data_IF_350309024587
#
_entry.id   IF_350309024587
#
_cell.length_a   1.000
_cell.length_b   1.000
_cell.length_c   1.000
_cell.angle_alpha   90.00
_cell.angle_beta   90.00
_cell.angle_gamma   90.00
#
_symmetry.space_group_name_H-M   'P 1'
#
loop_
_entity.id
_entity.type
_entity.pdbx_description
1 polymer ?
#
# COMPACT_ATOMS: atom_id res chain seq x y z
N UNK A 1 -45.51 61.51 9.41
CA UNK A 1 -43.87 61.42 9.48
C UNK A 1 -43.68 60.14 10.59
N UNK A 2 -43.38 59.32 9.18
CA UNK A 2 -43.01 58.29 8.39
C UNK A 2 -41.32 59.00 8.48
N UNK A 3 -40.45 57.70 8.19
CA UNK A 3 -39.87 57.02 7.16
C UNK A 3 -39.74 57.76 5.64
N UNK A 4 -39.12 57.41 5.00
CA UNK A 4 -38.20 56.44 4.02
C UNK A 4 -37.35 56.34 4.10
N UNK A 5 -36.30 55.00 3.77
CA UNK A 5 -34.97 54.90 3.05
C UNK A 5 -36.03 54.46 1.14
N UNK A 6 -34.63 55.34 0.71
CA UNK A 6 -34.77 55.42 -1.41
C UNK A 6 -33.46 55.07 -1.47
N UNK A 7 -32.23 54.18 -2.33
CA UNK A 7 -32.35 53.97 -3.36
C UNK A 7 -31.38 54.69 -4.29
N UNK A 8 -30.60 54.40 -5.26
CA UNK A 8 -30.84 53.15 -6.33
C UNK A 8 -29.53 52.67 -6.87
N UNK A 9 -29.51 51.35 -6.72
CA UNK A 9 -28.36 50.31 -7.90
C UNK A 9 -27.37 51.34 -8.30
N UNK A 10 -26.06 50.00 -9.08
CA UNK A 10 -26.62 48.89 -10.04
C UNK A 10 -25.27 47.54 -10.00
N UNK A 11 -25.72 46.71 -10.04
CA UNK A 11 -25.22 45.32 -10.69
C UNK A 11 -23.85 44.71 -11.04
N UNK A 12 -23.50 43.69 -11.75
CA UNK A 12 -24.49 42.17 -10.97
C UNK A 12 -22.88 41.24 -11.65
N UNK A 13 -22.90 40.07 -11.70
CA UNK A 13 -22.84 38.63 -12.20
C UNK A 13 -22.13 37.89 -11.11
N UNK A 14 -23.30 37.15 -10.28
CA UNK A 14 -22.92 36.01 -10.07
C UNK A 14 -24.62 35.50 -10.04
N UNK A 15 -24.59 34.36 -10.64
CA UNK A 15 -25.60 33.42 -10.45
C UNK A 15 -25.19 32.22 -10.56
N UNK A 16 -25.48 31.11 -9.68
CA UNK A 16 -26.58 30.83 -8.80
C UNK A 16 -26.97 29.08 -9.91
N UNK A 17 -27.04 28.02 -9.34
CA UNK A 17 -27.28 27.03 -9.73
C UNK A 17 -27.77 26.30 -8.53
N UNK A 18 -29.28 26.91 -8.35
CA UNK A 18 -30.02 25.88 -6.75
C UNK A 18 -30.06 24.42 -6.52
N UNK A 19 -30.32 23.90 -5.42
CA UNK A 19 -30.37 22.90 -5.29
C UNK A 19 -32.06 22.50 -5.36
N UNK A 20 -32.30 22.50 -6.40
CA UNK A 20 -33.93 21.84 -6.28
C UNK A 20 -34.36 21.52 -7.60
N UNK A 21 -33.88 20.20 -8.09
CA UNK A 21 -34.58 19.38 -9.27
C UNK A 21 -34.15 17.63 -9.13
N UNK A 22 -34.65 17.50 -7.40
CA UNK A 22 -35.15 16.03 -6.93
C UNK A 22 -35.77 15.75 -6.35
N UNK A 23 -37.25 16.46 -6.77
CA UNK A 23 -38.65 16.35 -5.83
C UNK A 23 -39.98 16.41 -6.88
N UNK A 24 -40.02 16.28 -8.12
CA UNK A 24 -40.91 16.27 -9.28
C UNK A 24 -41.00 15.07 -9.80
N UNK A 25 -41.20 13.71 -9.53
CA UNK A 25 -42.52 12.99 -10.70
C UNK A 25 -42.84 11.80 -9.24
N UNK A 26 -43.56 12.19 -8.74
CA UNK A 26 -44.16 11.05 -7.79
C UNK A 26 -45.48 11.59 -7.58
N UNK A 27 -46.52 11.78 -8.09
CA UNK A 27 -48.21 11.40 -8.05
C UNK A 27 -49.10 11.08 -9.25
N UNK A 28 -48.87 9.64 -9.31
CA UNK A 28 -50.03 9.16 -10.13
C UNK A 28 -50.43 7.99 -9.36
N UNK A 29 -51.88 7.68 -8.76
CA UNK A 29 -52.96 6.94 -8.65
C UNK A 29 -52.02 5.12 -8.51
N UNK A 30 -52.22 4.15 -7.32
CA UNK A 30 -52.43 3.07 -7.27
C UNK A 30 -53.36 2.34 -8.37
N UNK A 31 -52.95 1.54 -8.97
CA UNK A 31 -54.23 0.19 -9.77
C UNK A 31 -53.41 -0.89 -9.39
N UNK A 32 -53.61 -1.66 -9.03
CA UNK A 32 -52.94 -3.17 -8.95
C UNK A 32 -53.14 -4.21 -9.90
N UNK A 33 -51.38 -4.03 -10.52
CA UNK A 33 -51.53 -5.51 -11.39
C UNK A 33 -49.92 -5.97 -11.49
N UNK A 34 -49.61 -7.12 -11.04
CA UNK A 34 -48.26 -7.68 -10.86
C UNK A 34 -47.97 -8.04 -12.04
N UNK A 35 -47.17 -7.63 -12.55
CA UNK A 35 -46.04 -7.75 -13.39
C UNK A 35 -44.30 -7.69 -12.99
N UNK A 36 -43.56 -8.45 -13.22
CA UNK A 36 -42.50 -8.43 -12.58
C UNK A 36 -41.10 -7.82 -13.61
N UNK A 37 -40.83 -6.81 -13.52
CA UNK A 37 -40.12 -6.04 -14.43
C UNK A 37 -38.51 -6.76 -13.96
N UNK A 38 -37.79 -7.73 -14.74
CA UNK A 38 -37.09 -8.05 -14.84
C UNK A 38 -35.25 -7.32 -15.06
N UNK A 39 -34.78 -6.78 -14.45
CA UNK A 39 -33.53 -5.90 -14.78
C UNK A 39 -32.37 -6.71 -15.29
N UNK A 40 -31.98 -6.90 -16.55
CA UNK A 40 -30.95 -7.49 -17.38
C UNK A 40 -29.81 -6.95 -16.68
N UNK A 41 -28.91 -6.96 -15.81
CA UNK A 41 -27.34 -6.33 -15.73
C UNK A 41 -26.37 -6.15 -16.85
N UNK A 42 -26.86 -6.74 -17.82
CA UNK A 42 -25.64 -7.44 -18.93
C UNK A 42 -25.98 -6.48 -20.14
N UNK A 43 -25.91 -5.44 -20.14
CA UNK A 43 -25.75 -4.49 -21.72
C UNK A 43 -25.27 -3.00 -21.56
N UNK A 44 -24.23 -2.58 -21.19
CA UNK A 44 -23.80 -1.65 -21.53
C UNK A 44 -22.76 -1.65 -23.11
N UNK A 45 -23.80 -1.20 -23.96
CA UNK A 45 -23.82 -1.22 -24.79
C UNK A 45 -21.86 -0.30 -25.91
N UNK A 46 -21.31 -1.39 -26.91
CA UNK A 46 -19.94 -0.79 -27.21
C UNK A 46 -19.77 0.51 -27.61
N UNK A 47 -21.03 1.33 -27.86
CA UNK A 47 -20.82 2.72 -27.95
C UNK A 47 -20.55 3.77 -27.12
N UNK A 48 -21.24 3.38 -25.45
CA UNK A 48 -20.95 3.76 -24.34
C UNK A 48 -19.52 3.44 -23.68
N UNK A 49 -19.38 2.24 -24.36
CA UNK A 49 -17.61 1.75 -23.73
C UNK A 49 -16.79 2.74 -24.30
N UNK A 50 -16.68 2.92 -25.97
CA UNK A 50 -16.13 3.65 -26.58
C UNK A 50 -15.98 5.25 -26.31
N UNK A 51 -17.28 5.85 -25.77
CA UNK A 51 -17.30 6.92 -25.18
C UNK A 51 -16.38 7.18 -23.88
N UNK A 52 -16.75 6.31 -23.13
CA UNK A 52 -15.58 6.05 -22.16
C UNK A 52 -14.77 6.43 -22.41
N UNK A 53 -13.78 5.24 -23.02
CA UNK A 53 -12.57 5.07 -23.50
C UNK A 53 -12.03 6.25 -24.15
N UNK A 54 -12.83 7.16 -24.84
CA UNK A 54 -12.53 8.35 -25.53
C UNK A 54 -12.27 9.95 -24.00
N UNK A 55 -12.93 9.83 -23.23
CA UNK A 55 -12.78 10.20 -22.19
C UNK A 55 -11.78 10.70 -21.16
N UNK A 56 -10.91 8.80 -21.14
CA UNK A 56 -10.36 8.76 -20.79
C UNK A 56 -8.72 9.32 -21.39
N UNK A 57 -8.87 8.47 -21.93
CA UNK A 57 -7.75 8.86 -23.07
C UNK A 57 -7.63 10.54 -23.28
N UNK A 58 -8.36 11.80 -23.26
CA UNK A 58 -8.80 13.31 -23.91
C UNK A 58 -7.78 14.02 -22.16
N UNK A 59 -8.53 12.64 -20.63
CA UNK A 59 -7.73 12.57 -19.85
C UNK A 59 -6.19 13.26 -19.25
N UNK A 60 -6.05 11.87 -19.87
CA UNK A 60 -4.56 11.28 -19.94
C UNK A 60 -3.58 12.53 -20.91
N UNK A 61 -4.36 12.81 -22.19
CA UNK A 61 -3.34 13.68 -22.69
C UNK A 61 -3.88 15.37 -22.31
N UNK A 62 -4.57 15.60 -21.46
CA UNK A 62 -4.51 16.54 -20.74
C UNK A 62 -3.20 16.79 -19.34
N UNK A 63 -2.99 15.50 -18.57
CA UNK A 63 -2.22 15.51 -17.93
C UNK A 63 -0.79 16.22 -18.22
N UNK A 64 -0.45 15.76 -19.28
CA UNK A 64 0.92 15.58 -20.15
C UNK A 64 1.45 16.66 -20.33
N UNK A 65 0.22 18.00 -20.86
CA UNK A 65 0.75 19.12 -20.59
C UNK A 65 1.04 19.39 -19.06
N UNK A 66 0.81 19.43 -18.13
CA UNK A 66 0.82 19.89 -16.40
C UNK A 66 2.26 19.53 -16.50
N UNK A 67 2.84 18.32 -16.76
CA UNK A 67 4.21 18.06 -16.28
C UNK A 67 5.46 19.00 -16.89
N UNK A 68 5.25 19.42 -18.02
CA UNK A 68 6.08 20.46 -19.26
C UNK A 68 6.29 21.87 -18.39
N UNK A 69 5.28 22.23 -17.59
CA UNK A 69 5.70 23.37 -17.40
C UNK A 69 5.80 23.96 -15.68
N UNK A 70 6.31 22.74 -14.92
CA UNK A 70 7.04 22.82 -13.86
C UNK A 70 8.70 22.43 -14.09
N UNK A 71 8.92 22.52 -14.89
CA UNK A 71 10.68 22.54 -15.28
C UNK A 71 11.24 23.69 -15.07
N UNK A 72 10.70 25.14 -15.38
CA UNK A 72 11.11 26.04 -15.86
C UNK A 72 11.57 27.13 -14.62
N UNK A 73 11.36 26.87 -13.10
CA UNK A 73 12.14 27.44 -11.52
C UNK A 73 12.96 27.28 -11.07
N UNK A 74 13.78 26.31 -11.65
CA UNK A 74 14.77 25.80 -11.01
C UNK A 74 16.38 25.84 -12.27
N UNK A 75 17.13 26.89 -12.53
CA UNK A 75 18.17 27.27 -13.40
C UNK A 75 18.90 28.90 -12.86
N UNK A 76 20.04 29.40 -12.49
CA UNK A 76 20.98 30.61 -12.14
C UNK A 76 20.53 30.93 -10.95
N UNK A 77 21.80 31.28 -10.42
CA UNK A 77 23.12 31.23 -10.59
C UNK A 77 24.24 31.02 -8.94
N UNK A 78 25.32 30.37 -9.75
CA UNK A 78 25.66 30.44 -8.45
C UNK A 78 27.14 31.43 -8.43
N UNK A 79 27.83 31.71 -7.76
CA UNK A 79 28.96 32.66 -7.77
C UNK A 79 29.82 32.95 -6.44
N UNK A 80 31.13 32.38 -7.21
CA UNK A 80 31.89 31.94 -5.93
C UNK A 80 33.14 33.73 -6.36
N UNK A 81 33.52 33.91 -4.51
CA UNK A 81 34.77 34.78 -4.27
C UNK A 81 35.19 34.45 -3.36
N UNK A 82 36.80 34.70 -3.62
CA UNK A 82 37.62 34.56 -2.13
C UNK A 82 38.83 35.88 -2.68
N UNK A 83 39.83 36.68 -2.14
CA UNK A 83 40.39 35.11 -0.78
C UNK A 83 40.53 36.93 0.62
N UNK A 84 40.45 37.01 1.69
CA UNK A 84 41.76 37.36 2.84
C UNK A 84 41.35 37.13 3.67
N UNK A 85 42.19 37.48 4.84
CA UNK A 85 42.40 37.30 6.44
C UNK A 85 42.58 38.44 7.02
N UNK A 86 42.26 38.58 8.15
CA UNK A 86 43.08 39.15 9.17
C UNK A 86 43.16 38.75 10.30
N UNK A 87 44.19 38.36 11.08
CA UNK A 87 44.38 37.54 12.82
C UNK A 87 44.01 39.18 13.74
N UNK A 88 43.48 38.35 14.77
CA UNK A 88 43.32 39.56 15.95
C UNK A 88 42.37 38.49 16.74
N UNK A 89 43.22 37.84 17.81
CA UNK A 89 42.96 37.15 18.88
C UNK A 89 43.93 37.92 19.82
N UNK A 90 44.21 38.20 21.05
CA UNK A 90 43.10 37.58 22.25
C UNK A 90 42.09 38.25 23.10
N UNK A 91 41.52 37.47 23.68
CA UNK A 91 40.90 37.68 25.07
C UNK A 91 40.32 38.60 25.42
N UNK A 92 38.86 38.56 25.46
CA UNK A 92 37.85 39.33 27.16
C UNK A 92 37.11 38.04 27.15
N UNK A 93 37.67 37.39 28.11
CA UNK A 93 36.59 36.22 28.84
C UNK A 93 35.80 36.80 29.08
N UNK A 94 34.48 37.41 29.21
CA UNK A 94 33.37 37.85 30.49
C UNK A 94 33.15 36.66 31.29
N UNK A 95 34.04 36.26 32.19
CA UNK A 95 33.60 35.15 33.21
C UNK A 95 32.41 35.39 34.13
N UNK A 96 30.95 35.63 33.31
CA UNK A 96 29.78 35.26 34.07
C UNK A 96 30.21 34.39 35.22
N UNK A 97 29.84 35.23 36.79
CA UNK A 97 30.57 34.10 38.18
C UNK A 97 28.78 34.05 38.49
N UNK A 98 28.01 32.89 37.55
CA UNK A 98 26.95 31.96 37.66
C UNK A 98 26.87 31.33 39.26
N UNK A 99 25.78 31.32 39.82
CA UNK A 99 25.83 30.78 41.06
C UNK A 99 26.12 29.27 41.46
N UNK A 100 27.20 28.75 41.98
CA UNK A 100 27.22 27.59 42.16
C UNK A 100 26.38 26.70 42.50
N UNK A 101 25.04 27.20 42.96
CA UNK A 101 23.67 26.46 43.62
C UNK A 101 22.86 26.04 42.35
N UNK A 102 23.52 25.89 40.87
CA UNK A 102 22.75 25.75 39.39
C UNK A 102 23.86 24.44 38.74
N UNK A 103 25.15 24.22 39.17
CA UNK A 103 25.81 23.57 38.47
C UNK A 103 26.24 21.61 39.26
N UNK A 104 25.83 20.76 38.09
CA UNK A 104 26.44 19.27 38.55
C UNK A 104 27.80 18.92 37.85
N UNK A 105 28.24 17.43 38.72
CA UNK A 105 29.15 17.13 37.88
C UNK A 105 28.47 15.87 36.93
N UNK A 106 28.36 15.67 35.56
CA UNK A 106 28.26 14.42 35.02
C UNK A 106 29.36 13.33 35.40
N UNK A 107 28.79 12.12 35.97
CA UNK A 107 29.44 11.51 36.17
C UNK A 107 30.23 10.14 34.85
N UNK A 108 29.93 10.44 33.24
CA UNK A 108 30.69 9.57 32.39
C UNK A 108 31.38 10.80 31.47
N UNK A 109 31.46 11.78 31.40
CA UNK A 109 32.50 12.82 31.21
C UNK A 109 33.07 13.98 32.01
N UNK A 110 32.63 13.76 33.43
CA UNK A 110 33.28 14.26 34.46
C UNK A 110 33.89 15.94 34.10
N UNK A 111 32.80 15.98 33.76
CA UNK A 111 32.24 17.88 33.47
C UNK A 111 31.33 18.49 34.21
N UNK A 112 31.27 19.97 34.45
CA UNK A 112 30.72 20.27 35.32
C UNK A 112 29.57 20.98 34.23
N UNK A 113 28.43 21.12 34.55
CA UNK A 113 27.11 20.94 33.52
C UNK A 113 25.99 22.12 34.57
N UNK A 114 25.67 22.72 33.69
CA UNK A 114 24.27 23.80 34.38
C UNK A 114 23.07 22.64 34.13
N UNK A 115 22.07 22.56 35.63
CA UNK A 115 21.36 21.65 35.68
C UNK A 115 20.07 21.81 34.42
N UNK A 116 20.24 22.73 33.71
CA UNK A 116 19.23 22.72 32.27
C UNK A 116 20.03 21.31 31.21
N UNK A 117 21.19 21.08 31.43
CA UNK A 117 21.97 20.10 30.44
C UNK A 117 21.86 19.02 31.21
N UNK A 118 21.46 18.88 32.19
CA UNK A 118 21.44 17.61 33.03
C UNK A 118 20.13 16.89 32.64
N UNK A 119 20.26 15.73 32.67
CA UNK A 119 19.39 14.70 32.09
C UNK A 119 19.13 13.60 33.20
N UNK A 120 17.62 13.35 33.79
CA UNK A 120 17.42 12.66 34.96
C UNK A 120 15.90 11.51 34.88
N UNK A 121 16.57 10.13 34.60
CA UNK A 121 15.41 9.28 34.45
C UNK A 121 14.63 8.89 35.65
N UNK A 122 12.83 9.38 34.93
CA UNK A 122 12.12 8.70 36.89
C UNK A 122 12.18 7.29 37.43
N UNK A 123 12.78 7.30 36.53
CA UNK A 123 12.59 5.18 36.84
C UNK A 123 14.52 4.69 37.71
N UNK A 124 15.23 6.11 38.27
CA UNK A 124 16.29 5.90 39.02
C UNK A 124 17.01 7.14 39.20
N UNK A 125 17.41 7.08 40.65
CA UNK A 125 18.14 8.19 40.77
C UNK A 125 19.56 8.59 40.17
N UNK A 126 19.72 8.63 38.68
CA UNK A 126 21.16 8.49 38.05
C UNK A 126 20.80 9.72 37.33
N UNK A 127 22.12 10.66 37.35
CA UNK A 127 21.70 12.18 36.07
C UNK A 127 22.94 12.37 35.60
N UNK A 128 22.81 12.30 34.14
CA UNK A 128 24.25 12.34 33.40
C UNK A 128 23.94 13.89 32.06
N UNK A 129 25.20 14.42 31.77
CA UNK A 129 24.68 15.18 30.55
C UNK A 129 23.95 14.37 29.14
N UNK A 130 23.00 15.44 28.97
CA UNK A 130 22.43 15.35 27.58
C UNK A 130 23.16 15.10 26.53
N UNK A 131 24.50 14.98 26.67
CA UNK A 131 26.07 14.81 25.51
C UNK A 131 26.28 13.30 25.69
N UNK A 132 25.90 12.82 26.61
CA UNK A 132 26.33 11.82 27.34
C UNK A 132 24.85 10.67 27.23
N UNK A 133 24.00 11.08 27.47
CA UNK A 133 22.94 10.26 27.19
C UNK A 133 22.82 10.24 25.66
N UNK A 134 22.80 11.34 24.77
CA UNK A 134 22.58 11.06 23.12
C UNK A 134 23.72 10.22 22.89
N UNK A 135 24.90 10.09 23.36
CA UNK A 135 25.89 9.06 23.61
C UNK A 135 25.79 8.09 23.30
N UNK A 136 25.32 7.44 24.93
CA UNK A 136 24.82 6.34 24.92
C UNK A 136 23.76 5.85 24.25
N UNK A 137 22.99 6.30 23.99
CA UNK A 137 21.61 6.03 23.19
C UNK A 137 21.87 5.75 21.61
N UNK A 138 22.96 6.65 20.39
CA UNK A 138 23.44 6.44 19.58
C UNK A 138 24.01 4.87 19.62
N UNK A 139 25.13 4.83 20.52
CA UNK A 139 26.00 3.47 20.83
C UNK A 139 25.27 2.26 20.58
N UNK A 140 23.81 2.08 21.71
CA UNK A 140 23.06 0.95 21.84
C UNK A 140 22.45 0.59 20.56
N UNK A 141 22.19 1.91 19.93
CA UNK A 141 21.58 1.84 18.40
C UNK A 141 22.44 1.38 17.58
N UNK A 142 23.82 1.61 17.08
CA UNK A 142 25.10 0.76 16.86
C UNK A 142 25.00 -0.41 16.90
N UNK A 143 24.69 -0.85 17.98
CA UNK A 143 25.18 -2.48 18.75
C UNK A 143 23.20 -2.74 18.45
N UNK A 144 22.77 -2.66 17.65
CA UNK A 144 21.17 -3.01 17.18
C UNK A 144 20.27 -3.37 18.55
N UNK A 145 20.51 -2.75 19.56
CA UNK A 145 19.55 -2.93 20.40
C UNK A 145 18.70 -1.52 20.71
N UNK A 146 17.23 -2.06 20.55
CA UNK A 146 16.15 -0.84 20.71
C UNK A 146 16.07 -0.36 22.42
N UNK A 147 16.21 -0.81 23.06
CA UNK A 147 16.22 -1.08 24.58
C UNK A 147 17.35 -0.44 24.77
N UNK A 148 17.16 0.36 25.53
CA UNK A 148 18.63 1.68 25.93
C UNK A 148 18.81 1.88 27.82
N UNK A 149 19.24 1.34 28.32
CA UNK A 149 19.26 0.85 29.38
C UNK A 149 20.33 2.25 30.16
N UNK A 150 19.95 2.80 31.45
CA UNK A 150 20.60 3.49 32.30
C UNK A 150 22.44 3.41 32.08
N UNK A 151 23.07 4.31 32.42
CA UNK A 151 24.29 4.07 32.24
C UNK A 151 24.99 4.21 33.52
N UNK A 152 23.99 4.45 34.32
CA UNK A 152 24.40 3.98 36.03
C UNK A 152 25.00 2.82 36.01
N UNK A 153 26.24 2.80 37.17
CA UNK A 153 27.00 1.23 37.26
C UNK A 153 25.25 0.52 38.32
N UNK A 154 25.26 -0.93 37.81
CA UNK A 154 24.54 -2.15 38.16
C UNK A 154 23.16 -1.70 37.65
N UNK A 155 22.85 -0.45 36.98
CA UNK A 155 21.91 0.14 37.10
C UNK A 155 20.60 -0.79 35.73
N UNK A 156 19.71 -1.04 36.06
CA UNK A 156 18.68 -2.01 35.01
C UNK A 156 17.13 -1.36 35.12
N UNK A 157 17.61 0.50 35.57
CA UNK A 157 16.55 1.37 34.95
C UNK A 157 16.56 1.39 33.14
N UNK A 158 15.72 1.37 32.58
CA UNK A 158 15.45 1.77 31.11
C UNK A 158 15.05 3.58 30.54
N UNK A 159 15.85 3.83 29.70
CA UNK A 159 15.66 4.94 29.34
C UNK A 159 13.88 5.17 28.23
N UNK A 160 13.41 6.00 28.39
CA UNK A 160 11.83 6.15 27.90
C UNK A 160 12.63 7.03 26.57
N UNK A 161 11.65 6.19 25.75
CA UNK A 161 12.00 7.21 24.11
C UNK A 161 11.22 8.55 24.19
N UNK A 162 10.34 8.85 24.66
CA UNK A 162 9.51 10.15 25.48
C UNK A 162 10.56 11.16 26.15
N UNK A 163 11.20 10.45 27.54
CA UNK A 163 12.01 11.37 28.27
C UNK A 163 13.34 11.80 27.67
N UNK A 164 13.43 10.90 26.60
CA UNK A 164 14.86 11.24 26.24
C UNK A 164 14.62 12.54 24.61
N UNK A 165 13.21 12.20 24.10
CA UNK A 165 13.12 12.96 22.91
C UNK A 165 13.23 14.16 22.87
N UNK A 166 13.11 15.42 23.95
CA UNK A 166 13.73 17.07 24.00
C UNK A 166 15.47 17.12 24.41
N UNK A 167 16.33 15.74 24.62
CA UNK A 167 17.77 15.91 24.47
C UNK A 167 17.91 15.22 22.92
N UNK A 168 17.57 14.70 22.43
CA UNK A 168 18.17 13.70 21.12
C UNK A 168 18.49 14.47 19.74
N UNK A 169 19.37 14.53 18.77
CA UNK A 169 19.22 14.77 17.64
C UNK A 169 18.25 14.42 16.91
N UNK A 170 17.53 14.82 16.19
CA UNK A 170 16.71 14.21 15.29
C UNK A 170 16.83 12.56 14.74
N UNK A 171 18.23 13.05 14.07
CA UNK A 171 18.24 11.69 13.41
C UNK A 171 18.80 10.52 13.99
N UNK A 172 18.87 10.81 15.69
CA UNK A 172 19.19 9.73 16.64
C UNK A 172 17.66 8.73 16.69
N UNK A 173 16.38 10.20 16.81
CA UNK A 173 15.11 9.82 17.37
C UNK A 173 14.99 8.81 16.10
N UNK A 174 15.04 9.04 14.65
CA UNK A 174 14.79 8.81 14.08
C UNK A 174 14.89 7.00 13.77
N UNK A 175 16.66 6.89 13.72
CA UNK A 175 17.15 5.89 14.25
C UNK A 175 16.31 4.99 15.41
N UNK A 176 16.10 5.66 16.66
CA UNK A 176 15.31 4.46 18.11
C UNK A 176 14.34 4.35 17.29
N UNK A 177 13.32 5.22 16.65
CA UNK A 177 11.96 4.97 16.63
C UNK A 177 11.79 3.83 15.14
N UNK A 178 12.96 3.74 14.13
CA UNK A 178 13.13 2.56 13.21
C UNK A 178 12.96 1.63 13.84
N UNK A 179 14.34 1.65 15.09
CA UNK A 179 14.70 0.23 15.70
C UNK A 179 13.86 -0.35 17.08
N UNK A 180 13.03 0.84 17.14
CA UNK A 180 11.33 0.15 18.16
C UNK A 180 10.50 -0.33 17.07
N UNK A 181 10.35 0.23 16.08
CA UNK A 181 9.30 -0.62 15.11
C UNK A 181 9.76 -2.03 13.96
N UNK A 182 10.87 -1.96 13.95
CA UNK A 182 11.74 -3.33 13.66
C UNK A 182 11.71 -4.01 14.63
N UNK A 183 11.75 -3.81 16.15
CA UNK A 183 11.78 -4.87 17.26
C UNK A 183 9.95 -5.40 17.65
N UNK A 184 8.51 -4.42 16.73
CA UNK A 184 7.72 -5.13 17.01
C UNK A 184 7.22 -6.31 15.56
N UNK A 185 8.32 -6.24 14.64
CA UNK A 185 8.16 -7.21 13.72
C UNK A 185 9.05 -8.42 13.85
N UNK A 186 9.84 -8.40 14.80
CA UNK A 186 10.49 -9.58 15.11
C UNK A 186 9.90 -11.01 15.25
N UNK A 187 10.12 -11.25 14.31
CA UNK A 187 9.13 -12.85 14.18
C UNK A 187 8.03 -13.40 13.35
N UNK A 188 7.67 -11.89 12.89
CA UNK A 188 6.39 -11.84 11.91
C UNK A 188 6.43 -12.17 10.65
N UNK A 189 6.01 -12.67 10.06
CA UNK A 189 5.96 -13.16 8.74
C UNK A 189 6.09 -12.03 7.55
N UNK A 190 6.64 -11.54 6.49
CA UNK A 190 7.14 -10.32 5.93
C UNK A 190 6.58 -10.92 4.31
N UNK A 191 6.06 -10.04 3.55
CA UNK A 191 5.63 -10.74 2.10
C UNK A 191 6.51 -9.25 1.57
N UNK A 192 6.63 -9.17 0.01
CA UNK A 192 7.01 -8.31 -0.62
C UNK A 192 5.29 -8.31 -1.33
N UNK A 193 5.30 -7.18 -1.90
CA UNK A 193 3.82 -7.06 -3.14
C UNK A 193 4.67 -7.75 -4.44
N UNK A 194 4.26 -8.72 -4.83
CA UNK A 194 4.67 -9.09 -6.26
C UNK A 194 4.80 -8.93 -7.33
N UNK A 195 4.33 -7.49 -7.50
CA UNK A 195 4.34 -6.67 -8.48
C UNK A 195 5.91 -6.24 -9.01
N UNK A 196 6.69 -6.10 -9.82
CA UNK A 196 8.14 -5.40 -10.00
C UNK A 196 8.36 -3.99 -10.16
N UNK A 197 6.61 -3.18 -10.16
CA UNK A 197 6.60 -1.86 -10.06
C UNK A 197 5.76 -1.57 -8.62
N UNK A 198 6.11 -2.59 -7.85
CA UNK A 198 5.64 -1.79 -6.06
C UNK A 198 6.50 -2.62 -5.10
N UNK A 199 7.11 -1.87 -4.74
CA UNK A 199 7.95 -2.18 -3.62
C UNK A 199 7.60 -2.33 -2.06
N UNK A 200 6.55 -2.48 -1.95
CA UNK A 200 5.52 -2.82 -0.73
C UNK A 200 6.14 -4.01 0.25
N UNK A 201 5.93 -3.35 1.43
CA UNK A 201 6.53 -4.84 2.44
C UNK A 201 5.14 -4.50 3.24
N UNK A 202 4.78 -5.97 3.72
CA UNK A 202 3.37 -6.70 4.18
C UNK A 202 3.98 -7.46 5.38
N UNK A 203 3.28 -7.51 6.65
CA UNK A 203 3.29 -7.73 7.55
C UNK A 203 2.19 -8.62 7.89
N UNK A 204 2.70 -10.27 7.89
CA UNK A 204 1.08 -10.91 7.99
C UNK A 204 0.93 -11.47 9.61
N UNK A 205 0.10 -10.64 10.47
CA UNK A 205 -0.60 -11.24 11.66
C UNK A 205 -0.79 -12.56 12.27
N UNK A 206 -1.22 -13.15 11.25
CA UNK A 206 -1.79 -14.18 11.20
C UNK A 206 -1.39 -15.18 11.06
N UNK A 207 -1.22 -16.14 12.67
CA UNK A 207 -0.48 -17.47 12.73
C UNK A 207 -1.84 -18.69 12.39
N UNK A 208 -2.80 -18.46 12.52
CA UNK A 208 -3.84 -19.66 12.44
C UNK A 208 -4.43 -19.67 10.95
N UNK A 209 -4.54 -18.74 10.23
CA UNK A 209 -5.61 -18.81 8.87
C UNK A 209 -4.85 -18.38 7.41
N UNK A 210 -4.36 -19.46 6.68
CA UNK A 210 -3.48 -19.35 5.76
C UNK A 210 -4.58 -18.30 4.59
N UNK A 211 -4.42 -17.55 4.80
CA UNK A 211 -4.93 -15.72 3.88
C UNK A 211 -4.09 -16.14 2.38
N UNK A 212 -4.69 -16.61 1.73
CA UNK A 212 -4.55 -17.29 0.39
C UNK A 212 -4.46 -15.33 -0.71
N UNK A 213 -5.81 -14.59 -0.45
CA UNK A 213 -5.65 -13.53 -1.42
C UNK A 213 -5.66 -12.36 -0.29
N UNK A 214 -5.28 -11.37 -0.76
CA UNK A 214 -4.41 -10.11 -0.18
C UNK A 214 -4.43 -8.75 -1.42
N UNK A 215 -5.04 -7.80 -0.67
CA UNK A 215 -5.06 -6.58 -1.69
C UNK A 215 -3.37 -6.41 -1.13
N UNK A 216 -2.81 -5.49 -2.38
CA UNK A 216 -1.64 -4.34 -1.16
C UNK A 216 -2.14 -2.95 -1.78
N UNK A 217 -1.90 -2.50 -0.25
CA UNK A 217 -2.29 -1.13 0.14
C UNK A 217 -1.78 -0.32 -0.72
N UNK A 218 -0.82 -0.02 -1.58
CA UNK A 218 0.25 0.70 -2.30
C UNK A 218 -0.31 1.08 -3.50
N UNK A 219 -0.81 -0.65 -4.31
CA UNK A 219 -1.07 -0.31 -5.78
C UNK A 219 -2.49 -1.14 -5.76
N UNK A 220 -3.19 -1.14 -4.92
CA UNK A 220 -4.68 -1.52 -4.81
C UNK A 220 -4.58 -3.11 -5.54
N UNK A 221 -3.40 -3.70 -6.11
CA UNK A 221 -3.57 -4.82 -6.97
C UNK A 221 -3.87 -6.20 -5.86
N UNK A 222 -4.44 -7.01 -6.16
CA UNK A 222 -4.94 -8.64 -5.68
C UNK A 222 -3.77 -9.23 -5.70
N UNK A 223 -3.07 -10.28 -4.65
CA UNK A 223 -1.96 -10.86 -4.83
C UNK A 223 -2.22 -12.31 -3.87
N UNK A 224 -1.88 -13.46 -4.33
CA UNK A 224 -1.79 -14.64 -4.01
C UNK A 224 -0.61 -14.58 -2.46
N UNK A 225 -1.12 -14.58 -1.39
CA UNK A 225 0.08 -14.72 -0.09
C UNK A 225 0.35 -15.42 -0.39
N UNK A 226 0.00 -17.17 -0.16
CA UNK A 226 0.53 -18.07 -0.32
C UNK A 226 2.18 -18.38 -1.15
N UNK A 227 1.44 -18.05 -2.39
CA UNK A 227 2.23 -18.20 -3.86
C UNK A 227 3.24 -17.18 -4.14
N UNK A 228 2.74 -15.97 -3.62
CA UNK A 228 3.91 -14.64 -3.96
C UNK A 228 3.49 -13.83 -5.08
N UNK A 229 2.31 -14.36 -6.16
CA UNK A 229 2.48 -13.83 -7.45
C UNK A 229 0.98 -13.13 -7.99
N UNK A 230 0.66 -12.35 -8.75
CA UNK A 230 0.08 -11.93 -8.70
C UNK A 230 -1.39 -12.69 -8.89
N UNK A 231 -2.80 -12.21 -8.19
CA UNK A 231 -3.88 -12.75 -8.01
C UNK A 231 -3.93 -14.10 -8.99
N UNK A 232 -4.36 -15.28 -8.72
CA UNK A 232 -5.34 -16.49 -9.87
C UNK A 232 -6.34 -16.33 -9.69
N UNK A 233 -7.45 -15.94 -9.46
CA UNK A 233 -8.70 -16.42 -9.61
C UNK A 233 -9.15 -17.47 -10.81
N UNK A 234 -10.24 -18.59 -9.92
CA UNK A 234 -10.57 -19.66 -10.61
C UNK A 234 -9.62 -20.71 -10.82
N UNK A 235 -8.08 -20.31 -10.37
CA UNK A 235 -7.54 -21.79 -10.08
C UNK A 235 -6.80 -21.84 -8.49
N UNK A 236 -6.98 -22.81 -7.87
CA UNK A 236 -6.10 -23.37 -6.22
C UNK A 236 -4.22 -22.85 -6.71
N UNK A 237 -4.02 -22.69 -5.90
CA UNK A 237 -2.63 -22.63 -5.74
C UNK A 237 -1.87 -23.80 -6.05
N UNK A 238 -2.56 -25.15 -6.03
CA UNK A 238 -2.12 -26.73 -6.43
C UNK A 238 -1.99 -26.61 -7.66
N UNK A 239 -3.34 -26.09 -8.84
CA UNK A 239 -3.19 -26.01 -9.78
C UNK A 239 -2.30 -24.80 -10.84
N UNK A 240 -2.06 -23.64 -10.11
CA UNK A 240 -1.59 -22.85 -10.40
C UNK A 240 -0.13 -23.28 -10.84
N UNK A 241 0.26 -23.83 -9.69
CA UNK A 241 1.83 -23.95 -9.64
C UNK A 241 2.25 -25.54 -10.72
N UNK A 242 0.90 -26.09 -11.46
CA UNK A 242 1.25 -26.67 -12.50
C UNK A 242 1.25 -26.57 -13.76
N UNK A 243 0.45 -24.88 -13.87
CA UNK A 243 0.43 -24.02 -15.05
C UNK A 243 2.18 -24.17 -15.45
N UNK A 244 1.87 -23.94 -17.00
CA UNK A 244 3.65 -23.29 -17.37
C UNK A 244 3.31 -22.11 -17.19
N UNK A 245 4.76 -21.40 -17.48
CA UNK A 245 4.73 -19.66 -17.59
C UNK A 245 4.22 -19.32 -18.27
N UNK A 246 3.59 -19.96 -19.90
CA UNK A 246 2.61 -18.82 -20.94
C UNK A 246 1.64 -19.44 -20.60
N UNK A 247 1.22 -20.46 -19.50
CA UNK A 247 -0.48 -20.20 -19.31
C UNK A 247 -0.83 -19.45 -17.67
N UNK A 248 0.35 -18.81 -17.45
CA UNK A 248 -0.36 -18.24 -16.00
C UNK A 248 -0.46 -16.66 -15.83
N UNK A 249 -0.37 -16.50 -17.58
CA UNK A 249 -0.36 -14.92 -17.81
C UNK A 249 -1.94 -14.49 -17.25
N UNK A 250 -2.64 -13.15 -17.30
CA UNK A 250 -3.75 -12.78 -16.42
C UNK A 250 -4.77 -13.55 -17.37
N UNK A 251 -5.16 -13.17 -18.86
CA UNK A 251 -5.57 -13.58 -20.12
C UNK A 251 -5.92 -15.15 -20.12
N UNK A 252 -4.86 -15.82 -19.97
CA UNK A 252 -5.32 -17.37 -19.60
C UNK A 252 -5.74 -18.22 -18.13
N UNK A 253 -5.20 -17.05 -17.61
CA UNK A 253 -6.56 -17.26 -15.95
C UNK A 253 -7.71 -17.30 -16.36
N UNK A 254 -8.07 -16.16 -17.27
CA UNK A 254 -9.46 -15.54 -17.40
C UNK A 254 -10.16 -16.77 -18.20
N UNK A 255 -9.42 -17.27 -19.40
CA UNK A 255 -10.00 -18.34 -20.08
C UNK A 255 -10.11 -19.35 -19.37
N UNK A 256 -8.98 -20.13 -18.25
CA UNK A 256 -9.56 -20.96 -17.20
C UNK A 256 -10.51 -21.17 -16.65
N UNK A 257 -10.79 -20.05 -16.08
CA UNK A 257 -11.92 -20.03 -15.01
C UNK A 257 -12.97 -19.93 -16.14
N UNK A 258 -13.20 -19.20 -17.21
CA UNK A 258 -14.54 -19.44 -17.95
C UNK A 258 -14.90 -20.65 -19.13
N UNK A 259 -13.17 -21.52 -18.64
CA UNK A 259 -12.90 -22.76 -19.34
C UNK A 259 -13.89 -23.79 -18.20
N UNK A 260 -13.88 -23.49 -16.88
CA UNK A 260 -14.36 -24.37 -15.81
C UNK A 260 -15.99 -23.95 -15.65
N UNK A 261 -16.17 -22.63 -15.69
CA UNK A 261 -17.78 -22.15 -15.55
C UNK A 261 -18.46 -23.31 -16.79
N UNK A 262 -18.03 -22.91 -17.55
CA UNK A 262 -18.64 -23.36 -19.36
C UNK A 262 -18.26 -25.34 -19.40
N UNK A 263 -17.47 -26.02 -18.38
CA UNK A 263 -17.10 -26.81 -18.47
C UNK A 263 -16.35 -27.47 -19.83
N UNK A 264 -15.65 -26.68 -20.46
CA UNK A 264 -14.71 -26.71 -21.52
C UNK A 264 -13.72 -28.12 -20.96
N UNK A 265 -13.16 -28.81 -22.35
CA UNK A 265 -12.11 -29.69 -21.71
C UNK A 265 -10.90 -29.75 -22.68
N UNK A 266 -9.80 -29.64 -22.10
CA UNK A 266 -8.71 -29.34 -23.36
C UNK A 266 -8.17 -31.14 -23.27
N UNK A 267 -7.89 -30.60 -24.84
CA UNK A 267 -7.61 -31.71 -25.72
C UNK A 267 -6.05 -32.74 -24.96
N UNK A 268 -6.38 -34.03 -24.89
CA UNK A 268 -5.17 -34.19 -24.67
C UNK A 268 -3.91 -34.12 -24.88
N UNK A 269 -4.01 -34.31 -26.41
CA UNK A 269 -2.41 -34.33 -27.09
C UNK A 269 -1.90 -32.70 -27.48
N UNK A 270 -2.83 -31.44 -27.60
CA UNK A 270 -2.70 -30.25 -27.98
C UNK A 270 -2.75 -29.30 -27.17
N UNK A 271 -3.80 -29.16 -25.78
CA UNK A 271 -4.19 -28.80 -24.62
C UNK A 271 -5.07 -27.67 -25.21
N UNK A 272 -5.27 -27.44 -26.27
CA UNK A 272 -6.54 -26.29 -26.38
C UNK A 272 -7.51 -26.82 -26.03
N UNK A 273 -8.35 -26.18 -25.39
CA UNK A 273 -9.82 -26.30 -25.26
C UNK A 273 -10.81 -26.50 -25.98
N UNK A 274 -11.84 -27.30 -25.84
CA UNK A 274 -12.40 -27.83 -27.27
C UNK A 274 -14.07 -27.62 -26.01
N UNK A 275 -15.28 -26.68 -26.48
CA UNK A 275 -16.34 -26.52 -26.27
C UNK A 275 -16.93 -27.91 -27.24
N UNK A 276 -17.98 -28.48 -26.02
CA UNK A 276 -19.16 -29.29 -26.77
C UNK A 276 -20.87 -28.75 -26.68
N UNK A 277 -20.61 -28.57 -27.66
CA UNK A 277 -22.46 -27.77 -28.60
C UNK A 277 -23.66 -28.32 -27.78
N UNK A 278 -23.45 -30.15 -28.70
CA UNK A 278 -24.66 -30.92 -28.14
C UNK A 278 -23.59 -31.82 -28.51
N UNK A 279 -24.57 -33.29 -28.47
CA UNK A 279 -24.12 -34.71 -28.79
C UNK A 279 -23.87 -35.25 -28.15
N UNK A 280 -22.82 -36.10 -28.70
CA UNK A 280 -22.35 -37.63 -28.15
C UNK A 280 -20.88 -37.00 -27.25
N UNK A 281 -20.28 -38.17 -26.71
CA UNK A 281 -19.29 -38.02 -25.71
C UNK A 281 -17.80 -38.00 -26.45
N UNK A 282 -18.10 -38.86 -27.54
CA UNK A 282 -16.48 -38.85 -28.92
C UNK A 282 -16.26 -37.41 -29.24
N UNK A 283 -15.45 -36.84 -29.21
CA UNK A 283 -14.79 -35.52 -29.59
C UNK A 283 -13.69 -35.75 -30.42
N UNK A 284 -13.42 -35.21 -31.69
CA UNK A 284 -12.58 -35.11 -32.61
C UNK A 284 -11.77 -33.62 -32.40
N UNK A 285 -10.83 -33.57 -32.28
CA UNK A 285 -9.94 -32.08 -32.19
C UNK A 285 -9.58 -32.04 -33.25
N UNK A 286 -9.14 -30.35 -33.58
CA UNK A 286 -8.45 -29.74 -34.20
C UNK A 286 -7.42 -30.75 -34.66
N UNK A 287 -6.44 -31.29 -33.40
CA UNK A 287 -5.27 -31.54 -34.26
C UNK A 287 -5.56 -33.23 -34.46
N UNK A 288 -6.57 -33.59 -35.02
CA UNK A 288 -6.84 -34.86 -35.26
C UNK A 288 -7.14 -35.93 -33.81
N UNK A 289 -6.92 -35.50 -32.76
CA UNK A 289 -7.17 -36.06 -31.92
C UNK A 289 -8.46 -36.61 -31.60
N UNK A 290 -8.54 -37.95 -30.72
CA UNK A 290 -10.16 -38.54 -30.49
C UNK A 290 -9.89 -38.76 -29.22
N UNK A 291 -10.98 -37.65 -28.70
CA UNK A 291 -10.89 -38.67 -27.44
C UNK A 291 -12.39 -38.20 -26.38
N UNK A 292 -12.50 -38.77 -25.03
CA UNK A 292 -13.90 -38.73 -24.67
C UNK A 292 -13.35 -37.57 -23.86
N UNK A 293 -15.12 -36.54 -24.41
CA UNK A 293 -15.16 -35.36 -23.20
C UNK A 293 -15.64 -35.73 -21.87
N UNK A 294 -16.07 -37.00 -21.40
CA UNK A 294 -16.21 -37.13 -20.07
C UNK A 294 -15.24 -37.01 -19.05
N UNK A 295 -14.23 -38.17 -19.98
CA UNK A 295 -13.44 -38.16 -18.89
C UNK A 295 -12.03 -37.68 -19.32
N UNK A 296 -11.68 -37.25 -20.52
CA UNK A 296 -10.29 -36.61 -21.33
C UNK A 296 -9.68 -37.80 -21.68
N UNK A 297 -9.62 -39.29 -21.59
CA UNK A 297 -9.06 -40.53 -22.24
C UNK A 297 -8.97 -40.72 -24.18
N UNK A 298 -8.37 -41.18 -24.95
CA UNK A 298 -7.93 -41.32 -25.59
C UNK A 298 -9.15 -42.55 -26.20
N UNK A 299 -10.02 -42.18 -27.52
CA UNK A 299 -11.46 -42.50 -27.73
C UNK A 299 -10.84 -44.12 -28.60
N UNK A 300 -11.35 -44.90 -27.80
CA UNK A 300 -10.63 -46.52 -28.47
C UNK A 300 -11.89 -46.98 -28.80
N UNK A 301 -11.90 -47.84 -29.35
CA UNK A 301 -13.08 -49.43 -29.75
C UNK A 301 -13.58 -49.60 -28.20
N UNK A 302 -12.50 -49.64 -27.58
CA UNK A 302 -13.47 -49.95 -26.30
C UNK A 302 -14.20 -49.36 -25.30
N UNK A 303 -14.20 -48.05 -25.88
CA UNK A 303 -14.12 -47.06 -25.02
C UNK A 303 -15.99 -46.87 -24.53
N UNK A 304 -16.18 -47.79 -23.85
CA UNK A 304 -17.38 -48.13 -23.61
C UNK A 304 -18.39 -47.73 -22.15
N UNK A 305 -17.36 -47.49 -21.21
CA UNK A 305 -17.99 -47.35 -19.53
C UNK A 305 -17.96 -45.51 -19.39
N UNK A 306 -17.73 -44.87 -19.83
CA UNK A 306 -18.05 -43.70 -19.44
C UNK A 306 -19.44 -42.98 -18.95
N UNK A 307 -20.16 -43.34 -19.81
CA UNK A 307 -21.85 -43.14 -19.28
C UNK A 307 -22.19 -42.88 -17.61
N UNK A 308 -21.83 -43.86 -17.11
CA UNK A 308 -21.76 -43.92 -15.59
C UNK A 308 -21.10 -43.24 -14.10
N UNK A 309 -20.21 -42.41 -14.80
CA UNK A 309 -18.95 -41.52 -14.01
C UNK A 309 -19.49 -40.11 -14.17
N UNK A 310 -20.50 -39.69 -14.97
CA UNK A 310 -21.16 -38.28 -14.89
C UNK A 310 -21.47 -37.80 -13.79
N UNK A 311 -22.27 -38.60 -13.04
CA UNK A 311 -23.10 -37.72 -11.72
C UNK A 311 -22.82 -38.16 -10.35
N UNK A 312 -21.44 -37.22 -10.25
CA UNK A 312 -20.70 -37.45 -8.99
C UNK A 312 -19.56 -36.66 -8.78
N UNK A 313 -20.19 -35.40 -9.08
CA UNK A 313 -19.30 -34.44 -8.10
C UNK A 313 -20.08 -32.77 -8.98
#
# INVERSE_FOLDING_TARGET
MAQEQSAVSASALLLDLDDTSLSALIHHDIDDHEDEIHIDPTMISDAKYAEELQLQEAIMASSAFISQNISNIASCSSSSLTIQAAQAVPSSATHEVLDPETQTLCGICVEVKENNQMFSNESCAHSFCSDCITRQVAAKLDESFHIVSCPGLDCKAVLKFEDCTPILPKLVLERWNGALCEALFVGSQKLYCPFSDCSMVLVIENEGEAVRESECPACHRLFCAGCQVPWHSGVDCEEFQMLNEDERGREDLMVNQLAKEKKWKRCPRCHFYVEKTQGCLHISCRCQFQFCYGCGAEWTSNHGGCQSQCNRN
#
